data_IF_418703419960
#
_entry.id   IF_418703419960
#
_cell.length_a   1.000
_cell.length_b   1.000
_cell.length_c   1.000
_cell.angle_alpha   90.00
_cell.angle_beta   90.00
_cell.angle_gamma   90.00
#
_symmetry.space_group_name_H-M   'P 1'
#
loop_
_entity.id
_entity.type
_entity.pdbx_description
1 polymer ?
#
# COMPACT_ATOMS: atom_id res chain seq x y z
N UNK A 1 -18.45 40.78 -13.20
CA UNK A 1 -18.64 39.46 -12.13
C UNK A 1 -18.55 37.92 -12.86
N UNK A 2 -18.23 37.91 -14.12
CA UNK A 2 -18.66 36.42 -14.86
C UNK A 2 -17.13 35.74 -14.77
N UNK A 3 -16.00 36.28 -15.04
CA UNK A 3 -14.77 35.78 -15.09
C UNK A 3 -14.39 34.66 -13.66
N UNK A 4 -14.93 34.98 -12.45
CA UNK A 4 -14.59 34.13 -11.58
C UNK A 4 -15.16 32.98 -11.06
N UNK A 5 -16.34 32.69 -11.78
CA UNK A 5 -17.42 31.55 -11.60
C UNK A 5 -16.80 30.47 -13.00
N UNK A 6 -16.60 30.87 -13.98
CA UNK A 6 -15.91 30.00 -15.11
C UNK A 6 -14.82 29.13 -14.90
N UNK A 7 -13.75 30.07 -14.33
CA UNK A 7 -12.74 29.58 -13.73
C UNK A 7 -12.49 28.64 -12.67
N UNK A 8 -13.87 28.95 -11.93
CA UNK A 8 -14.29 27.79 -10.45
C UNK A 8 -14.95 26.57 -11.02
N UNK A 9 -15.40 26.62 -12.19
CA UNK A 9 -16.07 25.95 -13.02
C UNK A 9 -15.12 24.64 -13.96
N UNK A 10 -14.17 25.05 -14.87
CA UNK A 10 -13.26 24.64 -15.18
C UNK A 10 -12.38 23.34 -14.27
N UNK A 11 -11.75 24.48 -13.44
CA UNK A 11 -10.79 23.64 -12.42
C UNK A 11 -11.52 22.46 -11.32
N UNK A 12 -12.63 22.70 -11.39
CA UNK A 12 -13.56 21.38 -10.99
C UNK A 12 -13.50 20.25 -11.93
N UNK A 13 -13.98 20.69 -13.16
CA UNK A 13 -14.40 19.93 -14.07
C UNK A 13 -12.61 18.63 -14.60
N UNK A 14 -11.93 19.95 -13.96
CA UNK A 14 -10.41 19.04 -14.59
C UNK A 14 -9.80 18.70 -13.34
N UNK A 15 -9.95 18.75 -11.97
CA UNK A 15 -9.50 17.61 -10.93
C UNK A 15 -10.95 16.40 -10.70
N UNK A 16 -11.71 16.31 -11.26
CA UNK A 16 -12.71 15.37 -11.56
C UNK A 16 -12.35 14.52 -12.50
N UNK A 17 -11.60 15.25 -14.05
CA UNK A 17 -11.40 14.13 -15.02
C UNK A 17 -9.94 13.23 -14.59
N UNK A 18 -8.92 14.00 -13.91
CA UNK A 18 -7.90 13.52 -13.24
C UNK A 18 -8.27 12.25 -12.09
N UNK A 19 -8.98 12.56 -11.33
CA UNK A 19 -9.49 11.69 -10.26
C UNK A 19 -9.84 10.65 -11.11
N UNK A 20 -11.06 10.39 -11.88
CA UNK A 20 -11.73 9.33 -13.14
C UNK A 20 -10.50 8.76 -13.69
N UNK A 21 -9.50 9.31 -14.08
CA UNK A 21 -8.53 8.43 -15.08
C UNK A 21 -7.49 7.68 -13.80
N UNK A 22 -6.81 8.05 -12.78
CA UNK A 22 -6.86 7.69 -12.06
C UNK A 22 -7.29 6.48 -11.43
N UNK A 23 -8.43 6.56 -11.04
CA UNK A 23 -9.78 5.66 -10.58
C UNK A 23 -9.86 4.45 -11.91
N UNK A 24 -9.66 4.99 -13.35
CA UNK A 24 -9.83 4.15 -14.22
C UNK A 24 -8.64 3.14 -13.94
N UNK A 25 -7.55 3.62 -14.59
CA UNK A 25 -5.99 3.80 -14.21
C UNK A 25 -5.61 1.77 -12.60
N UNK A 26 -6.41 2.19 -11.75
CA UNK A 26 -6.09 2.12 -10.66
C UNK A 26 -7.21 0.11 -10.74
N UNK A 27 -8.05 0.32 -11.19
CA UNK A 27 -9.39 -0.65 -11.78
C UNK A 27 -8.58 -1.49 -12.92
N UNK A 28 -7.52 -0.98 -13.98
CA UNK A 28 -6.95 -1.91 -15.04
C UNK A 28 -6.29 -2.57 -14.44
N UNK A 29 -5.28 -1.84 -13.24
CA UNK A 29 -3.95 -2.33 -12.76
C UNK A 29 -4.63 -3.90 -12.14
N UNK A 30 -6.08 -3.54 -10.85
CA UNK A 30 -6.38 -4.16 -10.23
C UNK A 30 -6.76 -6.10 -11.25
N UNK A 31 -7.08 -5.36 -12.56
CA UNK A 31 -8.23 -6.29 -13.29
C UNK A 31 -7.25 -7.01 -14.54
N UNK A 32 -6.31 -6.30 -14.77
CA UNK A 32 -5.16 -6.90 -15.86
C UNK A 32 -4.07 -6.62 -15.34
N UNK A 33 -3.79 -6.13 -14.46
CA UNK A 33 -2.47 -5.90 -14.48
C UNK A 33 -1.47 -4.92 -15.02
N UNK A 34 -0.37 -4.59 -14.90
CA UNK A 34 0.42 -3.30 -15.15
C UNK A 34 0.80 -3.50 -16.49
N UNK A 35 0.92 -4.55 -17.49
CA UNK A 35 1.10 -4.78 -18.53
C UNK A 35 -0.31 -4.01 -19.76
N UNK A 36 -1.23 -3.88 -18.60
CA UNK A 36 -2.64 -3.46 -20.04
C UNK A 36 -2.38 -2.30 -19.97
N UNK A 37 -1.99 -1.49 -18.56
CA UNK A 37 -2.19 0.04 -18.62
C UNK A 37 -1.51 0.77 -19.60
N UNK A 38 -2.32 1.63 -20.35
CA UNK A 38 -2.02 2.44 -21.49
C UNK A 38 -2.35 3.83 -21.44
N UNK A 39 -2.02 4.75 -22.01
CA UNK A 39 -2.78 6.06 -21.91
C UNK A 39 -4.26 6.06 -22.81
N UNK A 40 -4.15 5.53 -24.11
CA UNK A 40 -5.25 5.05 -24.88
C UNK A 40 -6.47 4.36 -23.96
N UNK A 41 -5.67 3.00 -23.65
CA UNK A 41 -7.11 1.83 -22.72
C UNK A 41 -7.59 2.99 -21.66
N UNK A 42 -6.88 3.64 -20.87
CA UNK A 42 -7.57 4.54 -19.94
C UNK A 42 -7.89 5.89 -20.48
N UNK A 43 -7.71 5.83 -21.29
CA UNK A 43 -8.41 7.31 -22.18
C UNK A 43 -10.23 6.76 -22.44
N UNK A 44 -9.87 5.85 -22.95
CA UNK A 44 -11.26 4.59 -23.62
C UNK A 44 -12.18 4.25 -22.60
N UNK A 45 -11.52 3.80 -20.96
CA UNK A 45 -12.23 3.01 -19.89
C UNK A 45 -12.99 4.81 -19.23
N UNK A 46 -12.14 5.68 -19.49
CA UNK A 46 -12.86 6.57 -18.80
C UNK A 46 -14.11 7.82 -19.53
N UNK A 47 -14.18 7.19 -20.71
CA UNK A 47 -14.76 7.75 -21.92
C UNK A 47 -14.74 9.20 -22.22
N UNK A 48 -13.34 9.35 -22.53
CA UNK A 48 -12.83 10.77 -22.75
C UNK A 48 -11.83 10.49 -24.43
N UNK A 49 -11.60 11.92 -24.56
CA UNK A 49 -10.81 11.36 -26.06
C UNK A 49 -9.47 10.97 -25.70
N UNK A 50 -9.14 10.72 -26.65
CA UNK A 50 -7.36 9.98 -26.34
C UNK A 50 -6.73 11.05 -26.17
N UNK A 51 -6.16 12.47 -26.20
CA UNK A 51 -5.72 12.79 -26.04
C UNK A 51 -5.89 14.03 -24.16
N UNK A 52 -6.94 13.57 -24.11
CA UNK A 52 -7.00 14.14 -22.69
C UNK A 52 -6.76 13.43 -21.46
N UNK A 53 -5.71 12.57 -21.37
CA UNK A 53 -5.04 11.60 -20.24
C UNK A 53 -3.50 12.61 -20.17
N UNK A 54 -2.99 12.79 -21.31
CA UNK A 54 -1.55 13.59 -21.73
C UNK A 54 -1.85 15.64 -21.37
N UNK A 55 -3.04 15.96 -21.14
CA UNK A 55 -3.09 17.14 -20.26
C UNK A 55 -2.83 17.13 -18.25
N UNK A 56 -2.56 16.04 -18.02
CA UNK A 56 -2.41 15.20 -17.05
C UNK A 56 -1.50 14.35 -16.33
N UNK A 57 -0.98 13.93 -16.92
CA UNK A 57 0.13 12.54 -17.06
C UNK A 57 0.78 12.22 -18.20
N UNK A 58 1.77 13.09 -18.12
CA UNK A 58 3.39 12.87 -19.30
C UNK A 58 3.12 11.81 -20.27
N UNK A 59 3.06 10.87 -19.85
CA UNK A 59 3.11 9.49 -19.98
C UNK A 59 2.36 8.32 -19.13
N UNK A 60 2.94 6.80 -19.31
CA UNK A 60 1.79 6.21 -18.63
C UNK A 60 2.53 6.00 -17.41
N UNK A 61 3.66 6.08 -17.16
CA UNK A 61 4.78 5.89 -16.03
C UNK A 61 4.13 6.72 -14.94
N UNK A 62 3.87 7.74 -15.53
CA UNK A 62 3.32 8.99 -14.16
C UNK A 62 2.21 8.83 -13.72
N UNK A 63 1.57 7.60 -14.92
CA UNK A 63 0.06 7.38 -14.37
C UNK A 63 0.84 6.31 -12.93
N UNK A 64 1.31 5.56 -13.59
CA UNK A 64 1.88 4.36 -12.36
C UNK A 64 2.45 5.16 -11.04
N UNK A 65 3.42 6.55 -11.54
CA UNK A 65 3.76 6.42 -10.20
C UNK A 65 2.87 7.40 -9.06
N UNK A 66 1.85 8.25 -10.01
CA UNK A 66 0.99 8.47 -9.44
C UNK A 66 -0.30 7.80 -8.40
N UNK A 67 -0.38 6.50 -9.31
CA UNK A 67 -1.01 5.43 -8.30
C UNK A 67 -0.08 4.32 -6.98
N UNK A 68 1.19 4.13 -7.23
CA UNK A 68 1.82 4.19 -6.53
C UNK A 68 2.29 4.69 -4.98
N UNK A 69 2.25 6.25 -5.47
CA UNK A 69 2.47 7.57 -4.25
C UNK A 69 1.13 7.10 -3.36
N UNK A 70 -0.27 6.79 -4.66
CA UNK A 70 -1.36 7.10 -3.29
C UNK A 70 -1.65 5.65 -2.89
N UNK A 71 -0.76 4.79 -3.44
CA UNK A 71 -0.99 3.19 -2.72
C UNK A 71 -0.45 3.64 -1.47
N UNK A 72 1.10 4.11 -1.64
CA UNK A 72 2.08 4.42 -0.30
C UNK A 72 1.17 4.64 1.13
N UNK A 73 0.73 6.35 0.31
CA UNK A 73 -0.29 6.96 0.95
C UNK A 73 -1.44 6.63 2.22
N UNK A 74 -1.76 5.99 1.24
CA UNK A 74 -2.82 5.23 1.79
C UNK A 74 -3.37 3.95 2.83
N UNK A 75 -1.60 2.93 2.72
CA UNK A 75 -0.80 2.36 3.57
C UNK A 75 -0.62 2.69 4.70
N UNK A 76 0.59 3.78 4.49
CA UNK A 76 0.59 4.86 5.50
C UNK A 76 -1.04 4.99 6.55
N UNK A 77 -1.71 5.85 6.31
CA UNK A 77 -2.94 6.15 7.07
C UNK A 77 -3.58 5.30 7.51
N UNK A 78 -3.55 4.09 6.79
CA UNK A 78 -4.40 2.51 7.18
C UNK A 78 -3.46 1.91 8.42
N UNK A 79 -2.27 1.96 8.46
CA UNK A 79 -1.44 1.87 9.58
C UNK A 79 -1.21 2.92 10.50
N UNK A 80 -1.33 3.71 10.37
CA UNK A 80 -1.60 4.97 11.57
C UNK A 80 -3.42 5.19 12.45
N UNK A 81 -4.29 4.55 11.35
CA UNK A 81 -5.43 4.44 11.94
C UNK A 81 -5.88 3.12 12.43
N UNK A 82 -5.29 2.38 11.81
CA UNK A 82 -5.13 0.81 12.83
C UNK A 82 -5.08 1.36 14.50
N UNK A 83 -3.52 2.03 15.23
CA UNK A 83 -2.90 2.31 15.70
C UNK A 83 -3.65 3.25 16.53
N UNK A 84 -5.08 3.88 16.25
CA UNK A 84 -5.62 4.94 17.04
C UNK A 84 -6.10 4.64 18.25
N UNK A 85 -6.12 5.13 19.48
CA UNK A 85 -7.14 4.67 20.45
C UNK A 85 -6.72 3.12 20.97
N UNK A 86 -5.06 2.86 20.75
CA UNK A 86 -4.74 1.22 21.25
C UNK A 86 -3.55 1.66 22.52
N UNK A 87 -3.21 3.37 22.67
CA UNK A 87 -2.64 3.29 23.74
C UNK A 87 -2.58 2.80 24.95
N UNK A 88 -1.81 2.12 25.61
CA UNK A 88 -1.89 1.51 26.71
C UNK A 88 -2.31 0.02 26.18
N UNK A 89 -3.20 -0.26 24.93
CA UNK A 89 -2.74 -1.61 25.28
C UNK A 89 -1.79 -2.62 25.12
N UNK A 90 -2.57 -4.13 25.08
CA UNK A 90 -1.22 -5.11 24.70
C UNK A 90 -0.48 -4.54 23.23
N UNK A 91 0.58 -5.17 23.37
CA UNK A 91 1.40 -4.90 22.46
C UNK A 91 0.77 -5.77 20.66
N UNK A 92 0.83 -7.23 21.13
CA UNK A 92 -0.22 -8.31 20.46
C UNK A 92 -1.54 -7.55 19.26
N UNK A 93 -2.14 -6.95 20.90
CA UNK A 93 -3.49 -6.21 19.97
C UNK A 93 -2.94 -5.07 18.89
N UNK A 94 -1.92 -4.47 19.16
CA UNK A 94 -1.27 -3.39 18.19
C UNK A 94 -0.82 -4.13 17.28
N UNK A 95 -0.27 -5.32 17.36
CA UNK A 95 0.56 -5.49 16.32
C UNK A 95 -0.52 -6.22 15.23
N UNK A 96 -1.40 -7.10 15.52
CA UNK A 96 -1.97 -7.64 15.03
C UNK A 96 -3.07 -6.79 14.23
N UNK A 97 -3.80 -5.39 14.94
CA UNK A 97 -4.71 -4.60 13.95
C UNK A 97 -3.83 -4.00 12.85
N UNK A 98 -2.30 -3.97 13.39
CA UNK A 98 -1.53 -3.28 11.90
C UNK A 98 -1.11 -4.01 10.71
N UNK A 99 -1.08 -5.55 11.90
CA UNK A 99 -1.24 -6.78 10.32
C UNK A 99 -2.51 -6.89 9.66
N UNK A 100 -3.17 -6.82 10.35
CA UNK A 100 -4.60 -6.73 9.62
C UNK A 100 -5.16 -5.72 8.76
N UNK A 101 -4.53 -4.41 8.93
CA UNK A 101 -4.68 -3.61 7.92
C UNK A 101 -3.57 -3.17 6.89
N UNK A 102 -2.63 -3.95 7.15
CA UNK A 102 -1.87 -4.34 5.71
C UNK A 102 -2.21 -4.99 5.22
N UNK A 103 -2.52 -6.28 5.37
CA UNK A 103 -3.03 -7.55 4.42
C UNK A 103 -4.34 -6.90 3.63
N UNK A 104 -5.08 -6.51 4.88
CA UNK A 104 -6.46 -6.11 3.77
C UNK A 104 -6.34 -5.05 2.75
N UNK A 105 -5.26 -3.90 3.16
CA UNK A 105 -5.09 -2.97 1.75
C UNK A 105 -3.94 -3.80 1.08
N UNK A 106 -3.19 -4.59 0.80
CA UNK A 106 -3.08 -5.51 -0.27
C UNK A 106 -4.24 -6.15 -1.05
N UNK A 107 -5.08 -6.91 -0.19
CA UNK A 107 -5.60 -7.87 -0.85
C UNK A 107 -7.42 -7.16 -1.01
N UNK A 108 -7.41 -5.66 -1.13
CA UNK A 108 -8.39 -4.27 -1.41
C UNK A 108 -7.64 -3.92 -3.14
N UNK A 109 -6.56 -3.86 -2.95
CA UNK A 109 -5.71 -3.08 -3.68
C UNK A 109 -4.47 -4.33 -4.80
N UNK A 110 -5.32 -5.26 -5.17
CA UNK A 110 -4.01 -6.37 -5.45
C UNK A 110 -3.05 -5.23 -6.68
N UNK A 111 -3.79 -4.94 -7.93
CA UNK A 111 -2.80 -4.53 -8.65
C UNK A 111 -1.67 -3.42 -8.51
N UNK A 112 -2.63 -2.49 -7.62
CA UNK A 112 -1.28 -1.09 -7.13
C UNK A 112 -0.53 -1.88 -5.63
N UNK A 113 -0.95 -3.12 -4.79
CA UNK A 113 0.16 -3.70 -4.41
C UNK A 113 1.58 -4.29 -5.23
N UNK A 114 0.80 -4.66 -6.31
CA UNK A 114 2.06 -5.86 -7.12
C UNK A 114 3.06 -4.55 -7.82
N UNK A 115 2.63 -3.40 -8.04
CA UNK A 115 3.87 -2.51 -8.21
C UNK A 115 4.05 -1.71 -7.48
N UNK A 116 3.81 -1.19 -5.97
CA UNK A 116 4.83 -0.44 -5.22
C UNK A 116 5.97 -1.16 -4.85
N UNK A 117 6.14 -2.21 -5.04
CA UNK A 117 7.40 -2.33 -4.80
C UNK A 117 8.39 -3.21 -5.63
N UNK A 118 8.20 -2.77 -6.90
CA UNK A 118 8.44 -2.70 -8.17
C UNK A 118 9.34 -1.81 -8.76
N UNK A 119 10.37 -1.54 -8.26
CA UNK A 119 11.39 -0.47 -8.76
C UNK A 119 11.53 -0.81 -10.55
N UNK A 120 11.05 -1.75 -11.07
CA UNK A 120 11.48 -1.96 -12.56
C UNK A 120 10.03 -1.97 -13.23
N UNK A 121 9.20 -1.66 -12.43
CA UNK A 121 7.49 -0.97 -13.12
C UNK A 121 7.60 0.42 -12.98
N UNK A 122 7.71 0.88 -11.70
CA UNK A 122 7.84 2.25 -11.23
C UNK A 122 9.08 2.58 -10.64
N UNK A 123 10.09 3.55 -11.57
CA UNK A 123 11.69 3.93 -10.72
C UNK A 123 11.19 5.21 -9.87
N UNK A 124 11.34 4.79 -8.75
CA UNK A 124 11.37 5.50 -7.65
C UNK A 124 12.24 6.81 -7.59
N UNK A 125 13.58 6.91 -8.51
CA UNK A 125 14.39 8.03 -8.70
C UNK A 125 13.68 8.80 -9.61
N UNK A 126 12.85 8.82 -10.75
CA UNK A 126 12.24 9.56 -11.40
C UNK A 126 10.93 10.31 -10.78
N UNK A 127 10.87 9.79 -9.51
CA UNK A 127 9.38 10.49 -8.58
C UNK A 127 9.31 10.19 -7.64
N UNK A 128 10.34 11.45 -7.06
CA UNK A 128 10.12 12.08 -5.52
C UNK A 128 9.49 11.77 -4.80
N UNK A 129 7.98 12.37 -5.42
CA UNK A 129 6.69 11.41 -4.95
C UNK A 129 6.32 10.31 -4.08
N UNK A 130 6.99 9.75 -5.32
CA UNK A 130 6.83 7.99 -4.41
C UNK A 130 7.98 7.89 -3.50
N UNK A 131 8.98 8.20 -3.52
CA UNK A 131 9.97 7.94 -2.74
C UNK A 131 9.67 8.50 -0.92
N UNK A 132 9.17 10.11 -0.93
CA UNK A 132 8.37 10.70 -0.12
C UNK A 132 6.81 9.42 0.80
N UNK A 133 6.33 9.05 -0.46
CA UNK A 133 5.15 8.43 0.49
C UNK A 133 5.76 7.11 1.05
N UNK A 134 6.70 6.39 -0.19
CA UNK A 134 7.23 4.99 0.82
C UNK A 134 8.21 5.91 1.97
N UNK A 135 8.74 6.70 2.14
CA UNK A 135 9.10 6.63 3.43
C UNK A 135 8.03 6.68 4.50
N UNK A 136 7.55 7.78 4.07
CA UNK A 136 6.11 7.89 5.00
C UNK A 136 5.66 6.03 5.44
N UNK A 137 5.33 5.14 4.85
CA UNK A 137 4.51 4.24 5.43
C UNK A 137 5.41 3.18 5.73
N UNK A 138 7.46 3.39 5.79
CA UNK A 138 7.94 3.34 6.36
C UNK A 138 8.18 3.46 7.39
N UNK A 139 7.96 4.89 8.03
CA UNK A 139 7.97 5.71 9.48
C UNK A 139 6.88 4.57 10.17
N UNK A 140 5.80 4.94 9.37
CA UNK A 140 4.54 3.72 10.35
C UNK A 140 4.83 2.52 10.70
N UNK A 141 5.95 1.85 9.69
CA UNK A 141 6.45 0.62 10.38
C UNK A 141 7.36 0.81 11.49
N UNK A 142 8.00 1.48 11.79
CA UNK A 142 9.21 1.40 12.49
C UNK A 142 8.71 2.42 13.42
N UNK A 143 7.53 3.05 13.63
CA UNK A 143 6.61 3.52 15.17
C UNK A 143 6.34 2.17 15.72
N UNK A 144 5.58 1.39 14.51
CA UNK A 144 4.76 -0.05 15.12
C UNK A 144 5.93 -1.04 15.82
N UNK A 145 6.75 -0.99 15.22
CA UNK A 145 8.11 -1.68 15.60
C UNK A 145 8.59 -1.58 17.16
N UNK A 146 9.11 0.16 17.18
CA UNK A 146 9.50 0.88 18.43
C UNK A 146 8.10 0.67 19.29
N UNK A 147 6.66 0.59 19.13
CA UNK A 147 5.20 0.25 20.04
C UNK A 147 5.76 -0.64 20.74
N UNK A 148 6.04 -2.08 19.74
CA UNK A 148 5.72 -3.59 19.88
C UNK A 148 7.00 -4.10 20.56
N UNK A 149 8.09 -3.73 20.30
CA UNK A 149 9.80 -3.91 20.45
C UNK A 149 10.18 -3.14 21.52
N UNK A 150 9.91 -2.21 21.70
CA UNK A 150 10.71 -1.04 22.52
C UNK A 150 11.40 -0.04 22.13
N UNK A 151 11.64 1.24 22.11
CA UNK A 151 12.47 2.29 21.81
C UNK A 151 13.74 1.97 21.00
N UNK A 152 14.30 1.31 21.67
CA UNK A 152 15.92 0.77 20.83
C UNK A 152 15.30 -0.32 19.88
N UNK A 153 14.38 -0.56 19.19
CA UNK A 153 13.78 -1.52 18.26
C UNK A 153 14.96 -1.22 17.13
N UNK A 154 15.31 -2.21 16.79
CA UNK A 154 16.27 -2.40 15.94
C UNK A 154 15.79 -2.33 13.89
N UNK A 155 16.56 -2.41 12.88
CA UNK A 155 16.12 -2.59 11.57
C UNK A 155 15.64 -4.26 11.53
N UNK A 156 16.35 -5.04 12.29
CA UNK A 156 15.70 -6.41 12.01
C UNK A 156 14.55 -6.67 12.32
N UNK A 157 14.21 -5.89 13.37
CA UNK A 157 13.13 -6.51 13.98
C UNK A 157 11.33 -5.29 12.79
N UNK A 158 12.03 -4.46 12.31
CA UNK A 158 11.68 -3.74 11.14
C UNK A 158 11.35 -4.65 10.33
N UNK A 159 12.29 -5.28 9.77
CA UNK A 159 11.89 -5.99 8.58
C UNK A 159 11.15 -7.44 9.00
N UNK A 160 11.42 -8.01 10.01
CA UNK A 160 10.94 -9.18 10.81
C UNK A 160 9.38 -8.76 10.50
N UNK A 161 8.60 -8.16 11.34
CA UNK A 161 7.67 -7.74 10.98
C UNK A 161 6.97 -7.43 9.67
N UNK A 162 7.53 -6.48 8.78
CA UNK A 162 7.34 -6.50 7.42
C UNK A 162 6.92 -7.92 6.31
N UNK A 163 8.30 -8.35 6.18
CA UNK A 163 8.46 -9.73 6.10
C UNK A 163 7.30 -10.25 6.01
N UNK A 164 6.94 -10.75 7.63
CA UNK A 164 5.54 -11.33 7.71
C UNK A 164 4.48 -11.24 7.05
N UNK A 165 3.57 -9.79 7.17
CA UNK A 165 2.68 -9.51 6.33
C UNK A 165 2.62 -9.15 5.27
N UNK A 166 3.77 -9.10 4.69
CA UNK A 166 3.71 -8.88 3.42
C UNK A 166 4.45 -10.50 2.54
N UNK A 167 5.29 -11.26 3.09
CA UNK A 167 5.28 -12.58 2.85
C UNK A 167 3.43 -13.45 2.84
N UNK A 168 2.44 -13.09 3.54
CA UNK A 168 1.17 -13.60 3.86
C UNK A 168 0.59 -13.32 2.67
N UNK A 169 0.64 -11.85 2.13
CA UNK A 169 -0.48 -10.93 1.27
C UNK A 169 -0.09 -11.49 -0.05
N UNK A 170 1.60 -11.59 -0.25
CA UNK A 170 2.06 -12.05 -1.48
C UNK A 170 1.57 -13.85 -1.55
N UNK A 171 1.56 -14.40 -0.87
CA UNK A 171 1.41 -15.25 -0.84
C UNK A 171 -0.34 -15.55 -1.12
N UNK A 172 -1.19 -14.62 -0.26
CA UNK A 172 -2.54 -14.80 -0.96
C UNK A 172 -3.02 -13.97 -2.22
N UNK A 173 -1.85 -13.32 -2.81
CA UNK A 173 -2.46 -12.59 -4.33
C UNK A 173 -1.86 -13.31 -5.42
N UNK A 174 -0.84 -13.91 -5.30
CA UNK A 174 0.35 -14.33 -5.90
C UNK A 174 1.04 -15.47 -6.07
N UNK A 175 0.98 -16.15 -4.66
CA UNK A 175 1.65 -17.29 -4.33
C UNK A 175 0.79 -18.47 -4.25
N UNK A 176 1.08 -19.64 -4.15
CA UNK A 176 0.28 -20.84 -3.91
C UNK A 176 -1.51 -20.81 -3.16
N UNK A 177 -0.94 -19.86 -2.72
CA UNK A 177 -3.08 -19.81 -1.51
C UNK A 177 -3.86 -19.25 -2.73
N UNK A 178 -3.80 -18.65 -4.10
CA UNK A 178 -4.53 -18.04 -4.55
C UNK A 178 -5.64 -18.80 -4.66
N UNK A 179 -5.42 -20.04 -5.22
CA UNK A 179 -6.56 -21.37 -5.45
C UNK A 179 -7.22 -21.67 -4.62
N UNK A 180 -6.81 -21.20 -3.10
CA UNK A 180 -7.73 -22.23 -1.73
C UNK A 180 -8.60 -21.32 -1.36
N UNK A 181 -8.64 -20.10 -1.72
CA UNK A 181 -10.00 -19.40 -1.40
C UNK A 181 -10.98 -18.72 -2.35
N UNK A 182 -12.10 -19.08 -2.02
CA UNK A 182 -13.42 -18.46 -3.53
C UNK A 182 -13.57 -17.10 -3.44
N UNK A 183 -13.20 -16.16 -2.29
CA UNK A 183 -13.64 -14.82 -2.39
C UNK A 183 -12.23 -13.85 -1.59
N UNK A 184 -12.23 -12.36 -1.63
CA UNK A 184 -11.75 -11.61 -1.26
C UNK A 184 -11.49 -11.85 0.32
N UNK A 185 -13.11 -12.08 0.84
CA UNK A 185 -13.76 -12.16 2.37
C UNK A 185 -12.98 -13.39 3.04
N UNK A 186 -12.96 -14.42 2.58
CA UNK A 186 -12.37 -15.58 2.74
C UNK A 186 -10.76 -15.25 3.43
N UNK A 187 -10.61 -14.60 2.22
CA UNK A 187 -8.71 -14.63 2.11
C UNK A 187 -8.61 -13.81 3.52
N UNK A 188 -9.63 -12.44 3.52
CA UNK A 188 -9.55 -11.97 4.49
C UNK A 188 -9.38 -12.33 5.96
N UNK A 189 -10.27 -13.21 6.49
CA UNK A 189 -10.81 -14.31 7.20
C UNK A 189 -9.52 -14.89 7.50
N UNK A 190 -9.26 -15.65 6.54
CA UNK A 190 -8.20 -16.52 6.78
C UNK A 190 -6.78 -15.98 6.94
N UNK A 191 -6.45 -15.20 6.41
CA UNK A 191 -5.38 -13.46 6.90
C UNK A 191 -5.31 -13.16 8.64
N UNK A 192 -6.86 -12.90 8.98
CA UNK A 192 -6.60 -12.48 10.06
C UNK A 192 -6.36 -13.70 11.06
N UNK A 193 -6.60 -14.86 10.61
CA UNK A 193 -6.49 -15.76 11.49
C UNK A 193 -4.67 -16.11 11.73
N UNK A 194 -4.16 -16.23 10.84
CA UNK A 194 -2.81 -16.41 10.83
C UNK A 194 -2.12 -14.70 11.43
N UNK A 195 -2.32 -13.70 11.37
CA UNK A 195 -2.19 -12.52 12.03
C UNK A 195 -2.45 -12.84 13.37
N UNK A 196 -2.88 -13.15 13.62
CA UNK A 196 -3.27 -13.04 15.50
C UNK A 196 -2.91 -14.61 16.20
N UNK A 197 -1.85 -15.00 15.05
CA UNK A 197 -1.24 -16.23 15.61
C UNK A 197 0.05 -15.80 15.80
N UNK A 198 0.40 -14.35 15.57
CA UNK A 198 1.73 -14.29 15.37
C UNK A 198 2.05 -13.54 16.74
N UNK A 199 3.17 -14.33 17.19
CA UNK A 199 4.14 -13.68 18.62
C UNK A 199 4.96 -12.48 18.50
N UNK A 200 4.88 -11.33 19.45
CA UNK A 200 5.58 -10.92 19.32
C UNK A 200 7.05 -11.32 20.04
N UNK A 201 7.94 -11.06 19.55
CA UNK A 201 9.55 -11.51 19.53
C UNK A 201 9.90 -10.47 20.74
N UNK A 202 10.01 -11.18 22.17
CA UNK A 202 10.64 -10.58 23.40
C UNK A 202 12.26 -10.24 22.97
N UNK A 203 12.18 -8.82 23.01
CA UNK A 203 14.12 -8.00 23.35
C UNK A 203 13.99 -8.63 24.44
N UNK A 204 15.13 -10.30 24.43
CA UNK A 204 15.60 -10.88 25.33
C UNK A 204 15.82 -11.77 25.65
N UNK A 205 15.78 -12.56 24.51
CA UNK A 205 15.97 -14.20 23.96
C UNK A 205 17.51 -14.38 23.54
N UNK A 206 17.90 -13.27 22.86
CA UNK A 206 19.01 -13.85 21.66
C UNK A 206 20.60 -13.47 22.49
N UNK A 207 20.52 -13.12 23.89
CA UNK A 207 22.21 -13.48 24.44
C UNK A 207 22.35 -14.01 25.32
N UNK A 208 21.68 -15.45 25.37
CA UNK A 208 22.22 -16.23 26.66
C UNK A 208 23.15 -17.59 26.40
N UNK A 209 23.23 -17.66 24.80
CA UNK A 209 23.60 -18.83 24.44
C UNK A 209 25.51 -19.00 23.91
N UNK A 210 25.80 -17.69 24.35
CA UNK A 210 27.28 -17.95 23.68
C UNK A 210 28.55 -18.01 24.88
N UNK A 211 28.26 -18.15 26.20
CA UNK A 211 29.13 -18.38 27.35
C UNK A 211 29.08 -19.11 28.12
N UNK A 212 29.25 -20.97 27.28
CA UNK A 212 29.66 -21.59 28.26
C UNK A 212 30.10 -23.14 26.99
N UNK A 213 31.39 -22.65 26.50
CA UNK A 213 32.07 -23.45 25.75
C UNK A 213 33.40 -23.46 26.05
#
# INVERSE_FOLDING_TARGET
MTSQSEASSERSGSRDLRAELLRTSRKLLDESGPSALSMREVARRAGCTHQAPYHYFANREAILAALVREGFDELADRLASAREGLEGTDRRVVLTASGNAYVEFALRHPGVFRVMFRPDVCDPERFPEVVRASERARDELARLARRVAGEETSLEMEVLFWSGVHGLASLLLDGPLVGAFGSVQERLEFARGVVGLSEVPVAGGLHESAESA
#
